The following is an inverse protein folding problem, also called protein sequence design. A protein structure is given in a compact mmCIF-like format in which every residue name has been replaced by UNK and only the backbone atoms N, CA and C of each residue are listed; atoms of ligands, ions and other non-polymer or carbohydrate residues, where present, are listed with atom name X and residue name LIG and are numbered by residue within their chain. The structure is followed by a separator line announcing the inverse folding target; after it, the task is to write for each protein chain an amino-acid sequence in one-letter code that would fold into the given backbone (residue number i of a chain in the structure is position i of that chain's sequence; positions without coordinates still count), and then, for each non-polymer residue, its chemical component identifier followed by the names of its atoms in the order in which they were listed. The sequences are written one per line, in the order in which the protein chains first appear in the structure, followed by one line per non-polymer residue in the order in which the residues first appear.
data_IF_907879597426
#
_entry.id   IF_907879597426
#
_cell.length_a   1.000
_cell.length_b   1.000
_cell.length_c   1.000
_cell.angle_alpha   90.00
_cell.angle_beta   90.00
_cell.angle_gamma   90.00
#
_symmetry.space_group_name_H-M   'P 1'
#
loop_
_entity.id
_entity.type
_entity.pdbx_description
1 polymer ?
#
# COMPACT_ATOMS: atom_id res chain seq x y z
N UNK A 1 9.58 -33.01 12.26
CA UNK A 1 7.81 -33.45 12.94
C UNK A 1 7.70 -32.13 12.78
N UNK A 2 6.73 -31.75 11.43
CA UNK A 2 6.19 -30.47 10.86
C UNK A 2 5.13 -29.93 10.71
N UNK A 3 4.52 -28.90 11.98
CA UNK A 3 3.52 -28.52 12.21
C UNK A 3 2.70 -28.71 11.51
N UNK A 4 1.52 -29.13 11.11
CA UNK A 4 0.80 -28.35 9.57
C UNK A 4 0.00 -27.75 10.16
N UNK A 5 0.18 -26.30 9.62
CA UNK A 5 -0.96 -25.13 9.81
C UNK A 5 -1.69 -25.45 8.91
N UNK A 6 -3.00 -26.09 8.74
CA UNK A 6 -4.23 -25.90 8.22
C UNK A 6 -4.83 -23.99 8.76
N UNK A 7 -4.71 -23.57 7.28
CA UNK A 7 -4.88 -22.49 6.98
C UNK A 7 -6.59 -22.85 6.70
N UNK A 8 -7.44 -22.58 8.15
CA UNK A 8 -9.18 -22.08 7.81
C UNK A 8 -9.33 -21.48 6.92
N UNK A 9 -9.38 -21.85 6.07
CA UNK A 9 -9.99 -21.12 4.73
C UNK A 9 -11.65 -21.47 4.09
N UNK A 10 -12.44 -20.36 5.27
CA UNK A 10 -14.30 -21.14 5.54
C UNK A 10 -14.27 -21.67 3.65
N UNK A 11 -14.93 -22.56 3.64
CA UNK A 11 -15.70 -22.31 2.40
C UNK A 11 -16.06 -21.77 1.55
N UNK A 12 -15.72 -21.15 0.62
CA UNK A 12 -15.63 -19.92 0.03
C UNK A 12 -17.04 -20.44 -1.41
N UNK A 13 -18.10 -19.60 -1.85
CA UNK A 13 -19.20 -19.88 -2.34
C UNK A 13 -18.73 -19.99 -4.26
N UNK A 14 -19.11 -20.43 -5.32
CA UNK A 14 -18.68 -20.79 -6.13
C UNK A 14 -18.67 -19.50 -7.26
N UNK A 15 -17.59 -18.57 -7.76
CA UNK A 15 -18.02 -17.69 -8.57
C UNK A 15 -18.24 -18.37 -10.11
N UNK A 16 -19.09 -17.31 -10.71
CA UNK A 16 -19.02 -17.62 -12.22
C UNK A 16 -18.12 -16.65 -13.23
N UNK A 17 -17.62 -17.76 -14.03
CA UNK A 17 -16.32 -17.14 -15.16
C UNK A 17 -17.62 -16.99 -16.66
N UNK A 18 -16.72 -15.96 -17.32
CA UNK A 18 -17.40 -16.10 -18.86
C UNK A 18 -16.36 -16.95 -19.44
N UNK A 19 -16.66 -17.97 -20.12
CA UNK A 19 -16.42 -18.62 -21.33
C UNK A 19 -15.19 -19.70 -20.31
N UNK A 20 -15.17 -21.07 -20.64
CA UNK A 20 -14.84 -22.27 -19.72
C UNK A 20 -14.09 -23.05 -20.66
N UNK A 21 -13.40 -24.30 -20.27
CA UNK A 21 -13.45 -25.16 -19.46
C UNK A 21 -12.15 -25.62 -18.33
N UNK A 22 -12.49 -25.67 -16.85
CA UNK A 22 -13.23 -26.12 -15.92
C UNK A 22 -12.97 -25.62 -14.92
N UNK A 23 -14.43 -25.14 -13.70
CA UNK A 23 -14.46 -24.54 -12.50
C UNK A 23 -13.78 -25.16 -11.46
N UNK A 24 -12.40 -24.55 -11.13
CA UNK A 24 -11.59 -24.82 -10.06
C UNK A 24 -11.87 -23.72 -9.44
N UNK A 25 -12.50 -23.99 -7.59
CA UNK A 25 -12.09 -22.87 -6.93
C UNK A 25 -10.71 -22.78 -6.68
N UNK A 26 -10.50 -21.20 -6.24
CA UNK A 26 -9.43 -20.41 -5.72
C UNK A 26 -8.78 -21.50 -4.77
N UNK A 27 -9.64 -21.49 -3.86
CA UNK A 27 -9.33 -22.66 -2.88
C UNK A 27 -8.96 -24.56 -3.09
N UNK A 28 -9.19 -24.60 -4.33
CA UNK A 28 -8.95 -26.11 -5.09
C UNK A 28 -8.17 -26.15 -6.00
N UNK A 29 -7.96 -25.10 -6.47
CA UNK A 29 -6.47 -24.25 -7.20
C UNK A 29 -5.28 -24.38 -6.46
N UNK A 30 -5.79 -23.86 -5.24
CA UNK A 30 -4.24 -23.58 -4.12
C UNK A 30 -4.18 -25.15 -3.90
N UNK A 31 -5.20 -25.53 -3.41
CA UNK A 31 -5.07 -27.19 -2.62
C UNK A 31 -5.13 -28.27 -3.52
N UNK A 32 -5.12 -28.26 -4.98
CA UNK A 32 -4.85 -28.92 -6.21
C UNK A 32 -3.59 -28.68 -6.61
N UNK A 33 -3.12 -27.61 -6.78
CA UNK A 33 -1.85 -27.42 -7.14
C UNK A 33 -0.66 -27.00 -5.96
N UNK A 34 -1.07 -26.70 -4.53
CA UNK A 34 0.30 -26.70 -3.80
C UNK A 34 -0.43 -27.68 -2.62
N UNK A 35 0.36 -28.93 -3.05
CA UNK A 35 0.66 -30.15 -2.22
C UNK A 35 1.82 -29.79 -1.72
N UNK A 36 2.12 -29.34 -0.24
CA UNK A 36 3.24 -29.01 0.45
C UNK A 36 3.96 -30.00 1.35
N UNK A 37 3.69 -31.13 0.45
CA UNK A 37 4.03 -32.04 1.55
C UNK A 37 5.99 -32.95 1.32
N UNK A 38 6.56 -31.68 0.66
CA UNK A 38 8.18 -32.28 0.48
C UNK A 38 8.60 -30.92 0.67
N UNK A 39 8.20 -29.80 0.92
CA UNK A 39 8.37 -28.26 0.62
C UNK A 39 7.96 -27.19 -0.18
N UNK A 40 7.72 -26.59 -0.20
CA UNK A 40 7.06 -26.01 -1.29
C UNK A 40 8.20 -24.93 -2.05
N UNK A 41 8.30 -25.58 -3.13
CA UNK A 41 9.17 -25.50 -4.25
C UNK A 41 8.64 -24.22 -4.69
N UNK A 42 7.02 -23.98 -5.02
CA UNK A 42 6.54 -22.51 -5.36
C UNK A 42 7.10 -21.08 -4.73
N UNK A 43 6.57 -20.31 -5.41
CA UNK A 43 6.94 -18.65 -4.87
C UNK A 43 5.73 -18.37 -5.87
N UNK A 44 4.95 -17.84 -4.35
CA UNK A 44 3.49 -17.02 -4.89
C UNK A 44 2.53 -15.96 -4.02
N UNK A 45 1.78 -14.89 -4.86
CA UNK A 45 1.14 -13.82 -4.10
C UNK A 45 0.00 -14.06 -3.98
N UNK A 46 -1.11 -14.04 -3.07
CA UNK A 46 -2.41 -13.74 -3.02
C UNK A 46 -2.93 -12.51 -2.56
N UNK A 47 -3.54 -11.65 -3.29
CA UNK A 47 -3.99 -10.12 -2.71
C UNK A 47 -5.41 -10.78 -2.30
N UNK A 48 -6.32 -10.48 -1.55
CA UNK A 48 -7.86 -10.36 -1.28
C UNK A 48 -8.75 -9.14 -0.52
N UNK A 49 -9.00 -8.33 -1.73
CA UNK A 49 -10.01 -7.51 -0.88
C UNK A 49 -11.18 -7.66 -0.41
N UNK A 50 -12.11 -7.23 0.45
CA UNK A 50 -13.37 -7.51 0.59
C UNK A 50 -14.04 -6.12 1.41
N UNK A 51 -14.98 -5.99 0.89
CA UNK A 51 -16.15 -4.63 0.92
C UNK A 51 -17.63 -5.26 0.68
N UNK A 52 -18.78 -4.24 1.52
CA UNK A 52 -19.45 -4.59 1.15
C UNK A 52 -20.84 -3.51 -0.03
N UNK A 53 -19.94 -2.10 -0.37
CA UNK A 53 -20.77 -1.51 -1.05
C UNK A 53 -20.45 -1.75 -2.66
N UNK A 54 -19.27 -2.62 -3.37
CA UNK A 54 -19.29 -3.76 -4.34
C UNK A 54 -18.58 -2.26 -5.32
N UNK A 55 -17.69 -1.71 -5.21
CA UNK A 55 -17.16 -0.03 -5.53
C UNK A 55 -15.85 0.12 -5.31
N UNK A 56 -15.25 -0.89 -4.40
CA UNK A 56 -13.93 -0.74 -4.48
C UNK A 56 -13.35 -1.89 -5.40
N UNK A 57 -12.32 -1.94 -6.39
CA UNK A 57 -11.40 -2.35 -7.12
C UNK A 57 -9.95 -2.89 -6.66
N UNK A 58 -9.65 -3.93 -7.22
CA UNK A 58 -8.00 -4.46 -6.42
C UNK A 58 -7.15 -4.68 -7.78
N UNK A 59 -6.01 -3.77 -7.48
CA UNK A 59 -5.34 -4.20 -8.55
C UNK A 59 -3.82 -4.33 -8.02
N UNK A 60 -2.89 -4.99 -9.16
CA UNK A 60 -1.59 -5.27 -8.97
C UNK A 60 -0.63 -4.82 -9.58
N UNK A 61 0.80 -4.12 -9.16
CA UNK A 61 1.84 -3.36 -10.20
C UNK A 61 2.70 -4.30 -10.03
N UNK A 62 3.26 -4.49 -11.17
CA UNK A 62 5.27 -4.59 -10.51
C UNK A 62 6.20 -3.68 -10.49
N UNK A 63 7.82 -3.75 -11.01
CA UNK A 63 8.42 -2.66 -10.96
C UNK A 63 8.29 -2.30 -12.68
N UNK A 64 7.65 -2.87 -13.63
CA UNK A 64 8.11 -2.62 -15.28
C UNK A 64 6.30 -2.19 -15.47
N UNK A 65 5.82 -1.06 -14.35
CA UNK A 65 4.23 -1.08 -14.43
C UNK A 65 2.93 -1.72 -15.25
N UNK A 66 3.73 -3.29 -15.03
CA UNK A 66 2.52 -4.29 -15.69
C UNK A 66 1.79 -4.47 -14.52
N UNK A 67 0.30 -4.74 -15.27
CA UNK A 67 -1.17 -4.38 -14.79
C UNK A 67 -1.64 -5.34 -14.82
N UNK A 68 -2.35 -5.52 -13.27
CA UNK A 68 -3.60 -7.02 -13.27
C UNK A 68 -4.56 -6.32 -12.42
N UNK A 69 -5.72 -6.61 -13.29
CA UNK A 69 -7.05 -5.33 -12.38
C UNK A 69 -8.00 -4.93 -13.37
N UNK A 70 -9.45 -4.52 -13.17
CA UNK A 70 -9.84 -4.19 -13.93
C UNK A 70 -9.07 -2.49 -14.64
N UNK A 71 -9.46 -2.42 -16.08
CA UNK A 71 -8.91 -0.88 -16.99
C UNK A 71 -9.96 -0.41 -16.97
N UNK A 72 -9.82 0.68 -16.32
CA UNK A 72 -11.23 1.59 -16.82
C UNK A 72 -11.26 2.34 -17.87
N UNK A 73 -10.35 2.03 -18.89
CA UNK A 73 -10.43 2.54 -20.13
C UNK A 73 -11.12 1.51 -21.33
N UNK A 74 -10.81 0.44 -21.07
CA UNK A 74 -11.14 -0.12 -21.72
C UNK A 74 -12.46 -1.45 -21.19
N UNK A 75 -12.89 -1.46 -20.20
CA UNK A 75 -13.58 -2.33 -19.56
C UNK A 75 -13.48 -3.81 -19.28
N UNK A 76 -12.12 -4.12 -19.97
CA UNK A 76 -11.38 -5.15 -19.51
C UNK A 76 -10.48 -5.16 -18.11
N UNK A 77 -10.27 -6.81 -17.59
CA UNK A 77 -9.50 -6.87 -17.00
C UNK A 77 -8.30 -7.69 -17.60
N UNK A 78 -7.10 -6.15 -17.00
CA UNK A 78 -6.07 -6.61 -17.69
C UNK A 78 -4.86 -7.80 -16.60
N UNK A 79 -4.24 -8.65 -17.46
CA UNK A 79 -3.57 -9.38 -16.86
C UNK A 79 -2.13 -9.49 -17.73
N UNK A 80 -1.38 -8.22 -17.39
CA UNK A 80 -0.34 -8.08 -18.04
C UNK A 80 0.90 -8.80 -17.21
N UNK A 81 0.50 -8.93 -16.15
CA UNK A 81 2.18 -9.82 -15.35
C UNK A 81 1.84 -11.31 -15.95
N UNK A 82 2.99 -11.43 -16.40
CA UNK A 82 2.77 -13.34 -17.29
C UNK A 82 2.55 -14.53 -15.15
N UNK A 83 1.63 -15.22 -15.90
CA UNK A 83 1.36 -16.09 -14.51
C UNK A 83 -0.14 -15.33 -13.73
N UNK A 84 -0.47 -14.22 -13.91
CA UNK A 84 -1.50 -13.52 -12.90
C UNK A 84 -2.91 -14.15 -13.35
N UNK A 85 -3.86 -13.89 -12.10
CA UNK A 85 -5.42 -14.72 -12.40
C UNK A 85 -5.73 -13.95 -11.59
N UNK A 86 -7.07 -13.29 -12.12
CA UNK A 86 -7.65 -12.15 -11.52
C UNK A 86 -9.29 -12.52 -11.00
N UNK A 87 -9.77 -12.34 -9.87
CA UNK A 87 -11.47 -12.75 -9.85
C UNK A 87 -12.27 -11.67 -9.33
N UNK A 88 -13.38 -11.58 -9.47
CA UNK A 88 -14.14 -10.05 -8.62
C UNK A 88 -15.40 -11.19 -8.75
N UNK A 89 -15.70 -11.59 -7.46
CA UNK A 89 -17.24 -12.35 -7.40
C UNK A 89 -18.59 -11.59 -7.43
N UNK A 90 -18.41 -10.27 -7.46
CA UNK A 90 -19.76 -9.22 -7.22
C UNK A 90 -20.06 -9.23 -6.22
N UNK A 91 -19.55 -9.86 -4.99
CA UNK A 91 -20.34 -9.74 -3.90
C UNK A 91 -19.27 -8.64 -2.95
N UNK A 92 -18.25 -7.76 -3.36
CA UNK A 92 -17.41 -7.37 -2.66
C UNK A 92 -15.61 -7.73 -2.39
N UNK A 93 -15.59 -9.24 -3.24
CA UNK A 93 -14.30 -9.76 -2.81
C UNK A 93 -13.86 -10.07 -4.15
N UNK A 94 -12.50 -9.11 -4.47
CA UNK A 94 -11.69 -9.36 -5.41
C UNK A 94 -10.65 -10.12 -4.53
N UNK A 95 -9.93 -10.75 -5.79
CA UNK A 95 -8.49 -11.19 -5.46
C UNK A 95 -7.73 -11.71 -6.72
N UNK A 96 -6.18 -11.27 -6.16
CA UNK A 96 -5.36 -11.41 -7.20
C UNK A 96 -4.54 -12.70 -6.80
N UNK A 97 -3.89 -13.48 -7.47
CA UNK A 97 -2.84 -14.25 -7.57
C UNK A 97 -1.99 -14.30 -8.15
N UNK A 98 -0.54 -14.98 -8.27
CA UNK A 98 0.85 -14.92 -8.70
C UNK A 98 1.42 -16.23 -8.44
N UNK A 99 1.30 -17.17 -9.63
CA UNK A 99 1.91 -18.27 -9.28
C UNK A 99 3.10 -18.48 -9.17
N UNK A 100 4.10 -17.37 -9.33
CA UNK A 100 5.95 -16.96 -9.26
C UNK A 100 5.87 -15.51 -8.56
N UNK A 101 6.83 -15.63 -8.16
CA UNK A 101 7.21 -14.17 -7.06
C UNK A 101 8.84 -14.27 -7.20
N UNK A 102 9.50 -14.15 -8.28
CA UNK A 102 11.04 -13.75 -8.07
C UNK A 102 11.49 -12.78 -7.07
N UNK A 103 12.65 -13.97 -7.02
CA UNK A 103 13.42 -13.64 -5.82
C UNK A 103 13.88 -11.93 -5.35
N UNK A 104 13.48 -11.02 -6.55
CA UNK A 104 13.92 -9.71 -5.97
C UNK A 104 12.59 -8.57 -7.08
N UNK A 105 11.47 -9.55 -7.30
CA UNK A 105 10.13 -8.35 -7.54
C UNK A 105 9.97 -7.77 -6.33
N UNK A 106 9.10 -6.45 -6.87
CA UNK A 106 8.96 -6.02 -5.80
C UNK A 106 6.97 -5.37 -6.48
N UNK A 107 5.79 -5.85 -6.04
CA UNK A 107 4.90 -5.47 -6.44
C UNK A 107 4.28 -4.73 -5.05
N UNK A 108 3.15 -3.82 -5.88
CA UNK A 108 2.07 -3.07 -5.23
C UNK A 108 0.87 -3.44 -5.39
N UNK A 109 -0.04 -3.84 -3.90
CA UNK A 109 -1.00 -3.90 -4.39
C UNK A 109 -2.33 -2.82 -4.07
N UNK A 110 -3.08 -2.67 -4.78
CA UNK A 110 -3.74 -1.54 -4.58
C UNK A 110 -5.25 -1.66 -4.57
N UNK A 111 -5.76 -1.20 -3.55
CA UNK A 111 -6.97 -1.03 -3.14
C UNK A 111 -7.91 0.36 -3.54
N UNK A 112 -8.21 0.35 -4.75
CA UNK A 112 -8.75 1.46 -5.41
C UNK A 112 -10.28 2.16 -5.31
N UNK A 113 -10.47 3.55 -4.51
CA UNK A 113 -11.64 4.02 -4.17
C UNK A 113 -12.50 4.28 -5.66
N UNK A 114 -11.62 4.75 -6.72
CA UNK A 114 -12.00 5.43 -7.83
C UNK A 114 -13.27 6.14 -7.91
N UNK A 115 -14.48 4.67 -7.97
CA UNK A 115 -15.74 4.67 -7.95
C UNK A 115 -17.18 5.11 -6.65
N UNK A 116 -15.97 4.91 -5.74
CA UNK A 116 -16.72 4.49 -4.32
C UNK A 116 -17.76 5.78 -4.01
N UNK A 117 -19.01 5.00 -3.84
CA UNK A 117 -20.30 5.89 -3.66
C UNK A 117 -19.89 7.08 -2.26
N UNK A 118 -19.67 5.86 -1.37
CA UNK A 118 -19.32 7.11 0.01
C UNK A 118 -18.23 8.03 -0.02
N UNK A 119 -18.36 8.79 0.86
CA UNK A 119 -17.25 9.51 1.05
C UNK A 119 -16.32 8.86 1.91
N UNK A 120 -16.54 7.56 2.32
CA UNK A 120 -15.43 6.36 2.95
C UNK A 120 -15.99 5.51 3.67
N UNK A 121 -15.24 4.12 2.71
CA UNK A 121 -15.78 3.14 2.71
C UNK A 121 -14.93 2.11 3.06
N UNK A 122 -15.26 0.90 3.86
CA UNK A 122 -14.55 0.08 4.42
C UNK A 122 -14.29 -1.10 3.86
N UNK A 123 -12.53 -1.50 4.50
CA UNK A 123 -12.30 -2.49 3.29
C UNK A 123 -11.61 -3.61 4.00
N UNK A 124 -11.42 -4.82 3.82
CA UNK A 124 -10.33 -6.15 4.48
C UNK A 124 -9.89 -5.93 3.46
N UNK A 125 -8.15 -6.21 3.55
CA UNK A 125 -6.81 -6.27 2.34
C UNK A 125 -6.25 -7.32 3.38
N UNK A 126 -6.32 -8.48 2.26
CA UNK A 126 -5.34 -9.80 2.91
C UNK A 126 -4.38 -9.78 1.93
N UNK A 127 -3.10 -9.91 2.18
CA UNK A 127 -1.93 -10.00 1.06
C UNK A 127 -1.09 -11.22 1.59
N UNK A 128 -0.97 -12.44 0.98
CA UNK A 128 0.32 -13.49 1.51
C UNK A 128 1.11 -13.19 0.43
N UNK A 129 2.46 -13.69 0.75
CA UNK A 129 3.68 -14.19 -0.28
C UNK A 129 3.91 -15.59 0.14
N UNK A 130 4.47 -15.99 -0.21
CA UNK A 130 5.11 -17.77 -0.36
C UNK A 130 6.16 -17.42 -1.21
N UNK A 131 7.53 -17.70 -0.47
CA UNK A 131 8.47 -18.60 -0.98
C UNK A 131 9.22 -19.81 -0.40
N UNK A 132 9.78 -20.56 -0.93
CA UNK A 132 10.45 -21.74 -0.38
C UNK A 132 10.75 -22.18 0.94
N UNK A 133 11.04 -20.65 1.55
CA UNK A 133 11.91 -20.66 2.80
C UNK A 133 10.81 -19.34 3.63
N UNK A 134 9.97 -19.10 3.19
CA UNK A 134 9.41 -17.46 4.04
C UNK A 134 7.94 -17.90 3.65
N UNK A 135 6.30 -17.45 4.22
CA UNK A 135 5.57 -16.85 3.92
C UNK A 135 5.24 -15.30 4.78
N UNK A 136 5.22 -14.74 4.07
CA UNK A 136 4.72 -13.01 4.84
C UNK A 136 3.01 -13.04 4.21
N UNK A 137 2.29 -12.99 5.58
CA UNK A 137 1.24 -12.53 5.65
C UNK A 137 0.61 -11.42 5.54
N UNK A 138 -0.16 -10.58 5.80
CA UNK A 138 -0.78 -9.16 5.76
C UNK A 138 -2.12 -9.52 6.41
N UNK A 139 -2.54 -8.52 6.89
CA UNK A 139 -4.22 -8.29 6.53
C UNK A 139 -4.36 -7.34 7.88
N UNK A 140 -5.74 -5.99 7.06
CA UNK A 140 -5.68 -4.62 7.44
C UNK A 140 -6.94 -4.81 7.48
N UNK A 141 -8.58 -4.61 8.02
CA UNK A 141 -9.22 -3.90 8.45
C UNK A 141 -9.16 -2.22 8.08
N UNK A 142 -9.46 -1.48 6.79
CA UNK A 142 -9.35 0.01 7.10
C UNK A 142 -10.34 0.65 6.44
N UNK A 143 -10.61 2.16 6.12
CA UNK A 143 -11.27 2.58 5.24
C UNK A 143 -10.59 3.44 4.47
N UNK A 144 -11.20 3.70 3.12
CA UNK A 144 -10.62 4.62 1.84
C UNK A 144 -11.38 5.86 1.79
N UNK A 145 -11.10 6.75 2.01
CA UNK A 145 -12.10 7.96 1.44
C UNK A 145 -12.00 7.56 -0.28
N UNK A 146 -13.10 8.56 -0.57
CA UNK A 146 -13.55 8.61 -1.93
C UNK A 146 -12.44 8.82 -2.85
N UNK A 147 -12.49 8.46 -4.22
CA UNK A 147 -11.50 8.14 -5.32
C UNK A 147 -9.63 8.49 -4.95
N UNK A 148 -9.67 7.84 -4.02
CA UNK A 148 -8.37 7.92 -3.02
C UNK A 148 -7.84 5.99 -3.55
N UNK A 149 -6.53 5.77 -3.17
CA UNK A 149 -5.70 4.74 -3.77
C UNK A 149 -4.98 4.59 -2.54
N UNK A 150 -5.34 3.21 -1.77
CA UNK A 150 -4.70 2.99 -1.16
C UNK A 150 -3.31 1.63 -1.61
N UNK A 151 -2.01 1.86 -1.20
CA UNK A 151 -1.34 0.67 -1.58
C UNK A 151 -0.81 0.03 -0.70
N UNK A 152 -0.30 -1.43 -1.14
CA UNK A 152 0.78 -2.17 -0.40
C UNK A 152 1.51 -2.74 -1.09
N UNK A 153 2.82 -2.93 -0.16
CA UNK A 153 3.90 -3.49 -0.93
C UNK A 153 4.39 -4.72 -0.91
N UNK A 154 5.10 -5.72 -1.55
CA UNK A 154 5.20 -7.06 -1.59
C UNK A 154 6.91 -6.76 -1.80
N UNK A 155 7.88 -7.00 -1.20
CA UNK A 155 9.14 -7.20 -1.83
C UNK A 155 9.84 -8.13 -1.33
N UNK A 156 10.83 -9.33 -2.04
CA UNK A 156 11.72 -10.15 -1.31
C UNK A 156 10.47 -11.39 -0.43
N UNK A 157 8.99 -11.43 -1.09
CA UNK A 157 8.22 -12.44 -0.32
C UNK A 157 8.07 -11.89 1.21
N UNK A 158 8.12 -11.06 1.38
CA UNK A 158 7.87 -10.17 2.37
C UNK A 158 6.49 -9.29 2.40
N UNK A 159 5.79 -9.34 2.57
CA UNK A 159 4.48 -8.66 2.30
C UNK A 159 4.50 -7.54 3.02
N UNK A 160 5.23 -6.18 2.85
CA UNK A 160 5.55 -4.83 4.19
C UNK A 160 4.40 -4.05 3.71
N UNK A 161 3.09 -4.02 4.53
CA UNK A 161 2.43 -2.70 3.85
C UNK A 161 3.10 -1.61 4.94
N UNK A 162 3.68 -0.68 3.65
CA UNK A 162 3.51 0.66 4.31
C UNK A 162 1.79 1.12 4.00
N UNK A 163 1.12 2.48 4.34
CA UNK A 163 0.60 3.02 4.67
C UNK A 163 0.80 4.03 3.65
N UNK A 164 0.27 4.62 2.37
CA UNK A 164 0.74 5.91 1.97
C UNK A 164 -0.56 6.53 2.07
N UNK A 165 0.80 7.29 3.05
CA UNK A 165 -0.05 8.40 3.61
C UNK A 165 -0.08 9.85 2.02
N UNK A 166 -0.39 11.24 2.53
CA UNK A 166 -0.33 12.34 1.53
C UNK A 166 1.34 13.01 2.38
N UNK A 167 1.84 13.63 1.62
CA UNK A 167 2.58 14.58 2.30
C UNK A 167 2.86 16.27 1.23
N UNK A 168 3.07 17.50 1.95
CA UNK A 168 2.90 18.58 1.51
C UNK A 168 4.33 19.54 2.71
N UNK A 169 5.13 19.71 1.45
CA UNK A 169 6.59 20.26 1.90
C UNK A 169 6.20 22.12 1.84
N UNK A 170 5.76 22.68 2.63
CA UNK A 170 5.93 24.18 2.57
C UNK A 170 7.10 24.78 3.50
N UNK A 171 8.13 25.48 2.33
CA UNK A 171 7.56 25.92 0.90
C UNK A 171 8.22 25.09 0.02
N UNK A 172 7.23 24.89 -1.29
CA UNK A 172 7.51 24.69 -2.67
C UNK A 172 8.97 25.00 -3.69
N UNK A 173 9.22 26.14 -2.74
CA UNK A 173 10.51 26.42 -3.46
C UNK A 173 11.94 26.79 -2.37
N UNK A 174 13.05 26.43 -2.37
CA UNK A 174 13.57 26.04 -1.82
C UNK A 174 14.70 26.78 -2.68
N UNK A 175 14.92 28.39 -1.95
CA UNK A 175 15.88 29.20 -2.51
C UNK A 175 17.53 28.82 -1.55
N UNK A 176 18.28 28.85 -1.97
CA UNK A 176 19.70 29.50 -1.00
C UNK A 176 19.84 30.39 -0.22
N UNK A 177 19.18 31.63 -0.67
CA UNK A 177 19.13 33.27 0.24
C UNK A 177 18.12 33.11 1.16
N UNK A 178 17.15 32.26 0.83
CA UNK A 178 15.83 32.29 2.19
C UNK A 178 16.66 31.60 3.48
N UNK A 179 16.14 32.42 4.34
CA UNK A 179 16.59 32.52 5.94
C UNK A 179 15.57 32.01 6.87
N UNK A 180 14.63 30.84 6.18
CA UNK A 180 13.67 30.42 6.75
C UNK A 180 14.29 29.65 7.30
N UNK A 181 14.16 28.93 9.15
CA UNK A 181 14.30 28.01 9.73
C UNK A 181 13.62 26.49 9.52
N UNK A 182 12.76 26.54 8.93
CA UNK A 182 11.88 25.19 8.83
C UNK A 182 11.48 24.98 7.19
N UNK A 183 11.53 23.50 7.02
CA UNK A 183 10.39 23.24 6.21
C UNK A 183 9.70 22.62 6.94
N UNK A 184 7.93 22.99 7.03
CA UNK A 184 7.24 22.05 7.45
C UNK A 184 6.10 21.71 6.40
N UNK A 185 6.10 19.88 7.25
CA UNK A 185 5.16 18.95 6.42
C UNK A 185 3.69 18.81 7.13
N UNK A 186 2.92 19.00 6.31
CA UNK A 186 2.12 18.62 6.23
C UNK A 186 1.52 16.69 6.29
N UNK A 187 1.23 15.71 6.85
CA UNK A 187 1.20 14.73 7.11
C UNK A 187 0.30 14.35 6.99
N UNK A 188 -0.50 13.47 5.93
CA UNK A 188 -1.56 13.03 6.05
C UNK A 188 -1.92 11.37 6.03
N UNK A 189 -2.85 10.33 6.39
CA UNK A 189 -2.93 9.36 6.15
C UNK A 189 -4.36 9.37 5.54
N UNK A 190 -4.37 8.23 5.43
CA UNK A 190 -5.86 7.21 4.15
C UNK A 190 -6.72 7.75 5.39
N UNK A 191 -8.34 8.27 5.07
CA UNK A 191 -8.96 8.57 6.34
C UNK A 191 -8.93 7.06 7.09
N UNK A 192 -9.65 7.27 7.91
CA UNK A 192 -9.79 6.19 8.90
C UNK A 192 -8.26 5.66 9.84
N UNK A 193 -7.08 5.95 9.30
CA UNK A 193 -5.95 6.32 10.41
C UNK A 193 -5.92 7.81 10.93
N UNK A 194 -5.56 7.56 12.02
CA UNK A 194 -5.96 8.77 12.75
C UNK A 194 -4.24 9.15 12.95
N UNK A 195 -3.50 10.49 12.42
CA UNK A 195 -1.92 10.70 12.40
C UNK A 195 -1.80 11.00 13.61
N UNK A 196 -2.30 10.83 15.21
CA UNK A 196 -2.31 10.75 16.50
C UNK A 196 -1.61 9.44 16.64
N UNK A 197 -1.78 8.48 16.13
CA UNK A 197 -0.87 7.48 16.19
C UNK A 197 0.62 7.12 14.98
N UNK A 198 0.71 8.20 14.81
CA UNK A 198 2.13 8.35 14.10
C UNK A 198 2.73 8.46 15.21
N UNK A 199 4.25 7.69 15.48
CA UNK A 199 5.06 7.88 16.67
C UNK A 199 6.32 8.74 15.42
N UNK A 200 6.24 10.34 15.95
CA UNK A 200 6.99 11.41 15.22
C UNK A 200 8.32 10.93 15.47
N UNK A 201 9.27 10.11 16.22
CA UNK A 201 10.43 9.91 16.47
C UNK A 201 11.12 8.83 15.53
N UNK A 202 9.49 8.14 14.76
CA UNK A 202 10.05 7.21 13.54
C UNK A 202 10.19 8.04 12.83
N UNK A 203 9.85 9.38 12.13
CA UNK A 203 9.79 9.84 10.88
C UNK A 203 11.05 10.32 10.63
N UNK A 204 11.18 9.72 9.25
CA UNK A 204 12.29 10.42 8.88
C UNK A 204 11.43 10.60 7.34
N UNK A 205 12.60 12.14 6.81
CA UNK A 205 12.37 12.63 5.48
C UNK A 205 14.18 12.18 4.50
N UNK A 206 13.40 11.82 3.20
CA UNK A 206 14.37 11.04 2.27
C UNK A 206 15.56 9.93 2.82
N UNK A 207 14.89 9.24 4.00
CA UNK A 207 14.91 8.15 5.12
C UNK A 207 16.11 8.42 5.97
N UNK A 208 16.72 9.97 6.27
CA UNK A 208 17.94 10.66 7.03
C UNK A 208 17.22 11.21 7.74
N UNK A 209 16.93 12.19 7.36
CA UNK A 209 16.75 13.38 7.97
C UNK A 209 15.04 13.32 9.31
N UNK A 210 15.82 13.68 10.44
CA UNK A 210 14.47 13.29 11.61
C UNK A 210 14.09 14.77 11.67
N UNK A 211 12.82 14.75 12.40
CA UNK A 211 12.13 15.93 12.98
C UNK A 211 13.41 17.14 13.95
N UNK A 212 13.00 18.21 13.37
CA UNK A 212 13.88 19.07 14.84
C UNK A 212 13.46 19.16 15.78
N UNK A 213 14.37 18.62 16.53
CA UNK A 213 13.95 18.50 18.26
C UNK A 213 13.52 19.38 18.77
N UNK A 214 12.60 19.08 19.89
CA UNK A 214 11.76 20.52 20.65
C UNK A 214 10.67 20.99 19.83
N UNK A 215 10.13 20.84 18.06
CA UNK A 215 9.52 21.42 17.93
C UNK A 215 8.46 20.73 18.04
N UNK A 216 6.86 21.43 18.52
CA UNK A 216 5.71 20.81 18.69
C UNK A 216 5.43 20.14 17.13
N UNK A 217 4.93 19.08 17.35
CA UNK A 217 3.80 18.54 16.45
C UNK A 217 2.58 18.42 16.80
N UNK A 218 1.41 19.21 15.72
CA UNK A 218 0.28 19.64 15.69
C UNK A 218 -0.24 19.08 15.30
N UNK A 219 -1.79 18.74 14.74
CA UNK A 219 -2.49 18.12 14.27
C UNK A 219 -3.46 18.79 13.65
N UNK A 220 -3.75 19.34 12.78
CA UNK A 220 -4.82 19.70 11.92
C UNK A 220 -5.04 19.49 10.18
N UNK A 221 -5.94 20.20 9.93
CA UNK A 221 -6.36 19.94 8.36
C UNK A 221 -6.15 20.74 7.41
N UNK A 222 -4.98 21.04 6.78
CA UNK A 222 -4.49 21.40 6.13
C UNK A 222 -4.97 21.98 5.01
N UNK A 223 -5.58 20.90 4.26
CA UNK A 223 -5.97 21.15 2.79
C UNK A 223 -7.72 21.47 2.92
N UNK A 224 -8.50 21.50 4.42
CA UNK A 224 -10.29 21.51 4.04
C UNK A 224 -10.95 20.14 3.83
N UNK A 225 -10.26 19.02 3.92
CA UNK A 225 -10.79 17.47 2.88
C UNK A 225 -11.54 17.25 4.21
N UNK A 226 -11.48 17.38 5.48
CA UNK A 226 -12.02 16.42 7.02
C UNK A 226 -10.97 15.64 7.06
N UNK A 227 -10.07 15.50 6.73
CA UNK A 227 -9.07 14.45 7.40
C UNK A 227 -7.65 15.29 7.70
N UNK A 228 -7.59 14.95 9.18
CA UNK A 228 -6.47 15.62 9.78
C UNK A 228 -5.04 15.21 9.36
N UNK A 229 -4.15 16.42 9.07
CA UNK A 229 -2.37 16.36 9.23
C UNK A 229 -1.92 16.19 9.86
N UNK A 230 -1.04 15.82 10.27
CA UNK A 230 0.38 15.74 11.07
C UNK A 230 1.22 16.85 10.69
N UNK A 231 1.06 17.98 11.49
CA UNK A 231 1.85 19.21 10.91
C UNK A 231 3.19 18.61 11.55
N UNK A 232 4.38 18.87 11.02
CA UNK A 232 5.72 18.07 11.27
C UNK A 232 6.76 19.52 10.94
N UNK A 233 7.34 19.53 11.38
CA UNK A 233 9.10 20.85 11.03
C UNK A 233 10.12 19.72 11.06
N UNK A 234 10.65 20.20 9.46
CA UNK A 234 12.19 19.37 9.12
C UNK A 234 13.42 21.17 9.39
N UNK A 235 14.65 20.78 9.63
CA UNK A 235 15.72 21.53 9.74
C UNK A 235 15.69 22.38 8.11
N UNK A 236 15.60 22.85 7.82
CA UNK A 236 15.90 23.64 6.28
C UNK A 236 17.40 23.85 5.74
N UNK A 237 18.55 23.78 6.53
CA UNK A 237 19.72 23.42 6.09
C UNK A 237 19.88 22.53 5.90
N UNK A 238 19.71 21.23 7.18
CA UNK A 238 20.24 19.82 6.68
C UNK A 238 18.92 19.38 5.40
N UNK A 239 17.47 19.83 4.99
CA UNK A 239 17.41 19.34 3.98
C UNK A 239 17.63 20.00 2.66
N UNK A 240 18.83 21.39 2.74
CA UNK A 240 19.59 22.01 1.59
C UNK A 240 20.52 21.13 1.38
N UNK A 241 20.83 20.20 2.53
CA UNK A 241 22.41 19.45 2.12
C UNK A 241 21.91 18.33 1.04
N UNK A 242 20.82 17.87 0.56
CA UNK A 242 20.09 16.71 -0.29
C UNK A 242 20.38 17.28 -1.87
N UNK A 243 20.14 18.16 -2.02
CA UNK A 243 20.60 19.01 -3.68
C UNK A 243 22.16 19.74 -3.60
N UNK A 244 22.39 19.05 -4.72
CA UNK A 244 23.52 19.55 -5.31
C UNK A 244 23.87 20.68 -6.39
N UNK A 245 22.21 20.67 -7.53
CA UNK A 245 22.03 21.83 -8.41
C UNK A 245 20.48 22.03 -8.33
N UNK A 246 20.40 22.85 -8.63
CA UNK A 246 18.77 23.86 -9.06
C UNK A 246 18.29 22.68 -10.09
N UNK A 247 16.52 22.65 -9.21
CA UNK A 247 15.82 21.61 -10.33
C UNK A 247 14.82 21.49 -9.00
N UNK A 248 14.17 20.52 -10.05
CA UNK A 248 12.58 19.22 -9.22
C UNK A 248 13.08 18.60 -8.63
N UNK A 249 12.62 18.05 -7.42
CA UNK A 249 12.59 17.23 -6.36
C UNK A 249 11.85 16.84 -5.97
N UNK A 250 11.47 15.13 -5.85
CA UNK A 250 10.71 14.29 -4.89
C UNK A 250 11.31 14.48 -3.86
N UNK A 251 10.63 14.17 -2.80
CA UNK A 251 11.15 14.11 -1.95
C UNK A 251 10.18 12.90 -1.34
N UNK A 252 10.52 11.56 -0.19
CA UNK A 252 9.97 11.22 0.42
C UNK A 252 10.10 11.04 2.54
N UNK A 253 8.77 11.10 2.66
CA UNK A 253 8.71 11.25 3.93
C UNK A 253 8.29 9.23 4.47
N UNK A 254 9.07 9.11 5.35
CA UNK A 254 8.61 7.75 6.38
C UNK A 254 7.91 7.39 7.71
N UNK A 255 7.48 6.62 8.03
CA UNK A 255 7.33 6.95 9.46
C UNK A 255 7.03 5.53 9.95
N UNK A 256 6.22 5.49 10.92
CA UNK A 256 5.21 4.47 11.70
C UNK A 256 4.19 5.02 12.21
N UNK A 257 3.43 4.19 11.54
CA UNK A 257 1.96 4.05 12.76
C UNK A 257 1.75 3.30 13.42
N UNK A 258 1.47 3.72 15.37
CA UNK A 258 1.57 2.21 15.79
C UNK A 258 0.15 2.39 16.68
N UNK A 259 -0.62 1.60 16.66
CA UNK A 259 -2.12 1.62 17.31
C UNK A 259 -1.90 -0.10 17.41
N UNK A 260 -2.54 -0.33 19.27
CA UNK A 260 -2.85 -1.41 19.91
C UNK A 260 -1.78 -2.32 19.81
N UNK A 261 -0.27 -1.85 19.99
CA UNK A 261 0.42 -3.09 19.97
C UNK A 261 1.26 -3.69 18.17
N UNK A 262 0.37 -2.70 17.19
CA UNK A 262 0.69 -3.45 15.81
C UNK A 262 1.36 -1.89 15.29
N UNK A 263 2.82 -2.15 14.68
CA UNK A 263 3.67 -1.19 13.91
C UNK A 263 2.92 -1.47 12.38
N UNK A 264 2.56 -0.23 11.89
CA UNK A 264 2.48 -0.19 10.20
C UNK A 264 3.61 0.91 9.52
N UNK A 265 4.10 0.56 9.34
CA UNK A 265 5.25 1.25 8.43
C UNK A 265 4.74 2.57 7.47
N UNK A 266 4.67 3.37 7.49
CA UNK A 266 3.91 4.37 6.43
C UNK A 266 4.89 5.36 5.74
N UNK A 267 4.34 5.70 4.35
CA UNK A 267 5.14 6.44 3.10
C UNK A 267 4.81 7.33 2.65
N UNK A 268 5.23 8.59 1.88
CA UNK A 268 4.43 9.52 1.22
C UNK A 268 5.28 10.61 0.77
N UNK A 269 4.87 11.30 -0.26
CA UNK A 269 5.96 12.37 -1.38
C UNK A 269 5.51 13.10 -1.25
N UNK A 270 6.41 14.15 -1.99
CA UNK A 270 6.16 15.67 -2.36
C UNK A 270 7.23 16.21 -3.92
N UNK A 271 7.16 17.10 -4.25
CA UNK A 271 7.73 17.55 -5.07
C UNK A 271 7.98 19.20 -4.55
N UNK A 272 9.31 19.24 -4.95
CA UNK A 272 9.61 20.73 -4.38
C UNK A 272 10.52 20.80 -5.51
N UNK A 273 10.67 22.40 -5.22
CA UNK A 273 11.97 23.06 -6.95
C UNK A 273 12.75 23.70 -6.07
N UNK A 274 13.64 23.41 -6.36
CA UNK A 274 15.70 23.66 -5.57
C UNK A 274 15.91 25.18 -6.71
N UNK A 275 16.34 26.25 -6.90
CA UNK A 275 17.07 27.32 -6.92
C UNK A 275 17.99 27.34 -7.26
#
# INVERSE_FOLDING_TARGET
MCQVFLLNLGKWPVAQYSTIPASVSASDFILGNWLCELGCPFSGLVAKKQESGHDLFLHLRDQEDRHVGLNYQTGNVDLQIPGSYYDDNRNGTSRIALIELPANASYTVDVDAAFSQLSLESYNLTVISIKPDKIGQFNVTATIPKSTVQHASVQNGTAQTHLSGTLDLDPNVLSPTSKGKYITGYVGLPAGFNVSFIDPSSLRLNDAIPLVPGTRVTIGDHDSDGIPDLIVKFDRQIVKTLFTKPGNYTLHITGNYVRSGNTVPFEAFDSVYVR
#
